data_IF_005651757082
#
_entry.id   IF_005651757082
#
_cell.length_a   1.000
_cell.length_b   1.000
_cell.length_c   1.000
_cell.angle_alpha   90.00
_cell.angle_beta   90.00
_cell.angle_gamma   90.00
#
_symmetry.space_group_name_H-M   'P 1'
#
loop_
_entity.id
_entity.type
_entity.pdbx_description
1 polymer ?
#
# COMPACT_ATOMS: atom_id res chain seq x y z
N UNK A 1 14.09 -10.14 7.31
CA UNK A 1 13.38 -9.19 7.58
C UNK A 1 13.79 -8.88 8.86
N UNK A 2 14.09 -7.34 9.18
CA UNK A 2 14.60 -7.04 10.69
C UNK A 2 13.47 -5.73 10.93
N UNK A 3 12.83 -5.64 11.88
CA UNK A 3 11.37 -4.87 12.18
C UNK A 3 11.87 -4.28 13.36
N UNK A 4 12.15 -2.84 13.71
CA UNK A 4 12.17 -2.37 15.19
C UNK A 4 11.46 -2.56 15.94
N UNK A 5 9.98 -2.44 16.43
CA UNK A 5 9.32 -2.59 16.73
C UNK A 5 8.36 -4.17 16.36
N UNK A 6 7.22 -4.27 17.09
CA UNK A 6 6.75 -5.09 16.65
C UNK A 6 5.86 -5.24 14.54
N UNK A 7 5.31 -6.13 14.39
CA UNK A 7 4.76 -5.91 13.05
C UNK A 7 3.66 -5.49 12.89
N UNK A 8 3.44 -4.43 12.05
CA UNK A 8 2.13 -3.73 12.15
C UNK A 8 2.25 -2.00 12.93
N UNK A 9 3.04 -2.25 13.93
CA UNK A 9 3.09 -0.74 14.79
C UNK A 9 3.43 0.00 14.63
N UNK A 10 3.92 0.45 13.46
CA UNK A 10 4.31 1.96 12.63
C UNK A 10 3.00 2.22 12.16
N UNK A 11 2.85 2.83 11.36
CA UNK A 11 1.92 3.41 10.33
C UNK A 11 0.76 2.20 10.16
N UNK A 12 1.07 1.28 9.71
CA UNK A 12 0.26 -0.31 8.94
C UNK A 12 -1.02 0.20 9.60
N UNK A 13 -1.25 -0.14 10.86
CA UNK A 13 -2.64 -0.15 11.74
C UNK A 13 -3.02 1.12 11.58
N UNK A 14 -2.42 2.42 11.63
CA UNK A 14 -3.39 3.93 11.09
C UNK A 14 -4.47 4.06 10.19
N UNK A 15 -3.86 2.86 8.44
CA UNK A 15 -4.60 2.99 7.66
C UNK A 15 -5.65 2.46 7.22
N UNK A 16 -6.49 3.44 6.63
CA UNK A 16 -7.70 3.09 6.30
C UNK A 16 -8.06 1.90 5.61
N UNK A 17 -7.15 0.65 5.25
CA UNK A 17 -7.63 -0.10 4.63
C UNK A 17 -8.04 0.11 3.33
N UNK A 18 -8.21 1.10 2.51
CA UNK A 18 -8.98 1.64 1.38
C UNK A 18 -7.99 0.80 0.18
N UNK A 19 -8.15 -0.08 -0.97
CA UNK A 19 -7.18 -0.84 -1.84
C UNK A 19 -8.28 -0.21 -3.08
N UNK A 20 -7.32 0.64 -3.22
CA UNK A 20 -7.45 0.95 -5.34
C UNK A 20 -6.76 0.39 -5.81
N UNK A 21 -7.13 0.33 -7.27
CA UNK A 21 -6.72 -0.17 -8.37
C UNK A 21 -5.45 0.80 -9.20
N UNK A 22 -6.52 1.98 -9.50
CA UNK A 22 -5.84 2.97 -10.54
C UNK A 22 -4.92 4.10 -9.40
N UNK A 23 -4.00 4.36 -10.38
CA UNK A 23 -2.95 5.03 -10.16
C UNK A 23 -2.63 6.77 -11.12
N UNK A 24 -1.69 7.03 -10.38
CA UNK A 24 -1.57 8.19 -11.71
C UNK A 24 -0.55 7.64 -12.85
N UNK A 25 -0.02 6.55 -12.87
CA UNK A 25 0.43 5.89 -14.21
C UNK A 25 0.65 4.77 -14.26
N UNK A 26 1.27 3.95 -14.82
CA UNK A 26 1.01 2.88 -15.51
C UNK A 26 1.38 1.48 -14.73
N UNK A 27 3.11 1.93 -14.12
CA UNK A 27 3.63 1.26 -13.30
C UNK A 27 2.98 0.96 -12.23
N UNK A 28 2.82 2.15 -11.28
CA UNK A 28 1.95 2.35 -10.20
C UNK A 28 0.73 1.65 -9.89
N UNK A 29 -0.31 1.96 -11.25
CA UNK A 29 -1.65 1.36 -11.70
C UNK A 29 -1.24 -0.72 -11.21
N UNK A 30 -0.26 -0.76 -11.97
CA UNK A 30 0.48 -2.39 -12.15
C UNK A 30 0.80 -2.47 -10.66
N UNK A 31 1.58 -2.45 -10.34
CA UNK A 31 1.56 -2.67 -8.77
C UNK A 31 0.62 -2.51 -7.99
N UNK A 32 -0.18 -1.73 -8.04
CA UNK A 32 -1.95 -1.18 -7.14
C UNK A 32 -2.77 -2.79 -7.90
N UNK A 33 -2.88 -3.00 -8.93
CA UNK A 33 -3.35 -4.14 -9.43
C UNK A 33 -3.07 -5.61 -8.74
N UNK A 34 -1.52 -5.42 -9.18
CA UNK A 34 -1.16 -7.08 -8.46
C UNK A 34 -1.18 -7.41 -6.59
N UNK A 35 -0.95 -6.10 -6.55
CA UNK A 35 -1.25 -6.28 -4.77
C UNK A 35 -2.72 -6.43 -4.78
N UNK A 36 -3.50 -5.77 -5.21
CA UNK A 36 -5.11 -5.75 -4.91
C UNK A 36 -5.31 -7.87 -4.86
N UNK A 37 -5.01 -8.29 -6.31
CA UNK A 37 -5.25 -9.60 -6.54
C UNK A 37 -4.41 -10.53 -5.62
N UNK A 38 -3.22 -9.85 -5.18
CA UNK A 38 -2.62 -10.86 -4.16
C UNK A 38 -3.53 -10.71 -2.91
N UNK A 39 -3.37 -9.58 -2.18
CA UNK A 39 -4.96 -9.58 -1.06
C UNK A 39 -5.75 -10.40 -1.02
N UNK A 40 -6.66 -10.71 -2.61
CA UNK A 40 -7.44 -11.44 -2.49
C UNK A 40 -7.38 -13.31 -2.50
N UNK A 41 -5.82 -13.30 -2.51
CA UNK A 41 -5.83 -15.42 -2.31
C UNK A 41 -5.10 -15.20 -1.07
N UNK A 42 -4.32 -14.19 -0.51
CA UNK A 42 -4.19 -14.20 1.12
C UNK A 42 -4.47 -15.21 1.72
N UNK A 43 -5.85 -15.06 2.23
CA UNK A 43 -6.45 -15.76 2.96
C UNK A 43 -6.96 -17.29 2.85
N UNK A 44 -6.57 -17.28 1.65
CA UNK A 44 -6.58 -18.85 0.74
C UNK A 44 -4.86 -19.56 1.02
N UNK A 45 -3.95 -18.74 1.00
CA UNK A 45 -2.43 -19.13 0.99
C UNK A 45 -2.61 -19.49 2.61
N UNK A 46 -2.57 -18.24 3.61
CA UNK A 46 -1.49 -18.39 4.45
C UNK A 46 -2.80 -18.71 5.36
N UNK A 47 -4.18 -18.66 5.33
CA UNK A 47 -4.74 -18.91 6.82
C UNK A 47 -5.21 -17.78 8.17
N UNK A 48 -4.52 -16.61 7.35
CA UNK A 48 -5.33 -15.40 7.52
C UNK A 48 -5.83 -14.89 7.81
N UNK A 49 -7.70 -14.67 7.95
CA UNK A 49 -8.04 -13.63 7.35
C UNK A 49 -7.87 -12.17 7.83
N UNK A 50 -7.73 -11.71 5.90
CA UNK A 50 -6.97 -10.19 5.63
C UNK A 50 -8.47 -9.17 5.77
N UNK A 51 -9.64 -9.57 5.83
CA UNK A 51 -10.93 -9.01 5.63
C UNK A 51 -11.17 -7.87 4.62
N UNK A 52 -10.42 -8.95 3.56
CA UNK A 52 -10.28 -8.09 1.89
C UNK A 52 -11.84 -8.46 1.54
N UNK A 53 -12.44 -7.13 1.31
CA UNK A 53 -13.64 -7.49 0.56
C UNK A 53 -13.60 -6.41 -0.89
N UNK A 54 -13.77 -6.78 -1.97
CA UNK A 54 -14.06 -6.51 -3.25
C UNK A 54 -15.25 -5.71 -3.24
N UNK A 55 -15.34 -4.71 -2.33
CA UNK A 55 -17.13 -3.67 -2.37
C UNK A 55 -16.99 -3.25 -3.68
N UNK A 56 -16.17 -2.46 -4.40
CA UNK A 56 -15.80 -1.01 -5.48
C UNK A 56 -15.34 -0.04 -4.64
N UNK A 57 -15.04 0.85 -5.54
CA UNK A 57 -15.56 2.29 -5.15
C UNK A 57 -15.75 3.20 -5.96
N UNK A 58 -16.50 4.21 -5.76
CA UNK A 58 -17.61 5.58 -6.26
C UNK A 58 -16.27 6.92 -6.38
N UNK A 59 -16.39 7.37 -7.42
CA UNK A 59 -15.54 8.71 -7.61
C UNK A 59 -16.72 9.96 -8.45
N UNK A 60 -17.36 10.57 -7.57
CA UNK A 60 -18.43 11.77 -8.41
C UNK A 60 -17.70 13.04 -8.68
N UNK A 61 -18.64 13.43 -9.56
CA UNK A 61 -18.12 15.28 -9.77
C UNK A 61 -19.50 15.81 -9.38
N UNK A 62 -19.20 17.13 -9.14
CA UNK A 62 -20.21 17.65 -8.42
C UNK A 62 -19.72 19.08 -10.13
N UNK A 63 -18.55 19.10 -10.39
CA UNK A 63 -18.44 20.14 -11.22
C UNK A 63 -18.32 19.72 -12.29
N UNK A 64 -18.07 20.47 -13.68
CA UNK A 64 -17.92 20.41 -14.98
C UNK A 64 -16.22 20.05 -15.52
N UNK A 65 -15.72 20.38 -14.72
CA UNK A 65 -14.21 20.34 -14.35
C UNK A 65 -13.48 19.08 -13.82
N UNK A 66 -14.65 18.85 -12.52
CA UNK A 66 -14.43 17.75 -12.20
C UNK A 66 -15.12 16.08 -12.85
N UNK A 67 -15.94 16.84 -13.69
CA UNK A 67 -16.51 15.66 -14.45
C UNK A 67 -15.52 15.40 -15.90
N UNK A 68 -14.91 16.41 -16.16
CA UNK A 68 -13.97 15.92 -17.63
C UNK A 68 -12.62 15.51 -16.49
N UNK A 69 -12.27 15.93 -15.71
CA UNK A 69 -11.35 15.02 -15.03
C UNK A 69 -11.27 13.25 -14.37
N UNK A 70 -12.93 13.08 -14.14
CA UNK A 70 -13.01 12.07 -13.85
C UNK A 70 -12.74 10.53 -14.87
N UNK A 71 -13.49 11.24 -16.01
CA UNK A 71 -13.75 10.62 -17.24
C UNK A 71 -12.69 10.49 -18.46
N UNK A 72 -11.35 11.39 -18.06
CA UNK A 72 -10.13 11.37 -18.51
C UNK A 72 -9.40 10.10 -17.48
N UNK A 73 -9.65 9.99 -15.90
CA UNK A 73 -9.19 8.96 -15.46
C UNK A 73 -9.85 7.60 -15.69
N UNK A 74 -11.13 8.11 -15.98
CA UNK A 74 -11.84 6.33 -16.40
C UNK A 74 -10.94 5.59 -17.70
N UNK A 75 -10.77 6.73 -18.34
CA UNK A 75 -10.22 6.53 -19.65
C UNK A 75 -9.26 5.93 -19.32
N UNK A 76 -8.27 6.64 -18.89
CA UNK A 76 -6.62 6.25 -18.13
C UNK A 76 -6.88 4.80 -17.55
N UNK A 77 -7.63 4.45 -16.75
CA UNK A 77 -8.23 3.06 -16.38
C UNK A 77 -8.38 2.09 -16.83
N UNK A 78 -9.07 2.41 -18.42
CA UNK A 78 -9.44 1.33 -19.53
C UNK A 78 -7.61 0.92 -20.07
N UNK A 79 -6.86 1.95 -20.49
CA UNK A 79 -5.85 2.13 -20.96
C UNK A 79 -4.91 1.23 -20.37
N UNK A 80 -5.01 1.25 -19.03
CA UNK A 80 -3.94 0.27 -17.93
C UNK A 80 -4.55 -0.97 -17.64
N UNK A 81 -5.61 -1.35 -18.46
CA UNK A 81 -6.89 -2.53 -17.84
C UNK A 81 -7.08 -2.70 -16.38
N UNK A 82 -7.50 -1.56 -16.30
CA UNK A 82 -8.51 -1.77 -14.89
C UNK A 82 -10.29 -1.37 -15.27
N UNK A 83 -10.87 -2.28 -14.81
CA UNK A 83 -12.07 -2.26 -15.11
C UNK A 83 -13.00 -0.76 -14.10
N UNK A 84 -13.31 -0.19 -15.24
CA UNK A 84 -13.82 0.83 -14.64
C UNK A 84 -15.33 0.86 -15.31
N UNK A 85 -16.35 1.38 -14.92
CA UNK A 85 -17.75 1.60 -15.53
C UNK A 85 -17.95 2.99 -15.27
N UNK A 86 -18.62 4.01 -16.19
CA UNK A 86 -19.48 5.01 -16.34
C UNK A 86 -20.36 4.47 -15.49
N UNK A 87 -21.61 4.91 -14.48
CA UNK A 87 -22.84 5.11 -13.91
C UNK A 87 -23.52 6.11 -14.20
N UNK A 88 -24.53 5.88 -14.17
CA UNK A 88 -26.20 6.49 -14.22
C UNK A 88 -25.66 7.36 -12.53
N UNK A 89 -27.09 8.31 -12.20
CA UNK A 89 -27.55 8.68 -10.81
C UNK A 89 -27.75 8.03 -10.17
N UNK A 90 -28.71 7.43 -11.15
CA UNK A 90 -29.93 5.93 -10.43
C UNK A 90 -28.93 4.72 -9.81
N UNK A 91 -28.19 3.76 -10.82
CA UNK A 91 -26.92 3.06 -10.41
C UNK A 91 -26.36 3.66 -9.35
N UNK A 92 -25.78 5.06 -8.93
CA UNK A 92 -25.02 5.41 -8.47
C UNK A 92 -26.00 5.75 -6.84
N UNK A 93 -26.96 6.06 -7.09
CA UNK A 93 -27.76 5.69 -5.62
C UNK A 93 -28.05 4.00 -5.47
N UNK A 94 -28.46 3.38 -6.23
CA UNK A 94 -28.60 2.00 -5.74
C UNK A 94 -27.52 0.91 -5.06
N UNK A 95 -26.26 1.84 -5.67
CA UNK A 95 -25.17 1.39 -5.46
C UNK A 95 -24.44 1.76 -3.75
N UNK A 96 -25.09 3.12 -3.65
CA UNK A 96 -24.88 3.88 -2.01
C UNK A 96 -25.99 4.88 -1.82
N UNK A 97 -27.06 3.61 -1.28
CA UNK A 97 -28.45 4.71 -0.73
C UNK A 97 -28.34 5.73 -0.05
N UNK A 98 -26.77 5.94 0.57
CA UNK A 98 -27.24 7.43 1.78
C UNK A 98 -26.66 8.57 0.90
N UNK A 99 -26.12 8.48 -0.55
CA UNK A 99 -25.32 9.54 -1.15
C UNK A 99 -26.66 10.37 -1.37
N UNK A 100 -26.86 11.49 -1.57
CA UNK A 100 -27.49 12.43 -2.25
C UNK A 100 -26.84 12.52 -3.88
N UNK A 101 -27.74 12.39 -4.71
CA UNK A 101 -27.39 12.71 -6.01
C UNK A 101 -27.58 13.56 -7.21
N UNK A 102 -28.61 14.43 -6.69
CA UNK A 102 -28.66 15.64 -6.79
C UNK A 102 -28.24 16.19 -8.04
N UNK A 103 -26.94 16.75 -7.41
CA UNK A 103 -26.25 17.79 -7.85
C UNK A 103 -24.94 16.88 -8.34
N UNK A 104 -24.88 15.62 -8.69
CA UNK A 104 -24.30 14.43 -9.70
C UNK A 104 -23.69 14.57 -10.83
N UNK A 105 -23.29 15.24 -11.36
CA UNK A 105 -22.42 15.41 -12.56
C UNK A 105 -22.49 14.30 -13.38
N UNK A 106 -21.16 13.34 -12.99
CA UNK A 106 -20.83 12.23 -13.13
C UNK A 106 -20.21 11.69 -12.41
N UNK A 107 -20.45 9.84 -12.38
CA UNK A 107 -19.84 9.33 -11.74
C UNK A 107 -19.35 8.01 -12.41
N UNK A 108 -18.10 7.29 -11.49
CA UNK A 108 -17.41 6.18 -12.09
C UNK A 108 -17.71 4.92 -10.94
N UNK A 109 -17.50 4.16 -11.22
CA UNK A 109 -17.67 3.35 -10.70
C UNK A 109 -16.37 1.68 -10.94
N UNK A 110 -15.35 1.19 -9.94
CA UNK A 110 -14.25 0.64 -10.04
C UNK A 110 -14.78 -0.43 -9.08
N UNK A 111 -14.80 -1.90 -9.66
CA UNK A 111 -16.07 -3.10 -9.74
C UNK A 111 -14.77 -4.09 -8.26
N UNK A 112 -13.73 -3.29 -8.76
CA UNK A 112 -12.70 -4.34 -8.37
C UNK A 112 -11.89 -3.87 -7.22
N UNK A 113 -11.91 -2.53 -6.97
CA UNK A 113 -11.67 -1.61 -5.88
C UNK A 113 -12.02 -2.63 -4.28
N UNK A 114 -11.65 -2.07 -3.20
CA UNK A 114 -12.27 -2.54 -1.86
C UNK A 114 -11.42 -2.04 -0.82
N UNK A 115 -11.89 -3.25 0.59
CA UNK A 115 -11.06 -2.55 1.19
C UNK A 115 -10.75 -4.07 2.09
N UNK A 116 -9.39 -3.31 3.03
CA UNK A 116 -8.91 -4.55 3.88
C UNK A 116 -9.18 -4.01 5.67
N UNK A 117 -8.40 -5.24 6.22
CA UNK A 117 -7.81 -5.00 7.45
C UNK A 117 -6.15 -4.30 7.04
N UNK A 118 -5.42 -3.71 7.40
CA UNK A 118 -4.34 -3.66 7.27
C UNK A 118 -3.02 -4.10 7.90
N UNK A 119 -3.60 -4.42 9.21
CA UNK A 119 -2.83 -5.39 10.33
C UNK A 119 -3.19 -6.56 9.81
N UNK A 120 -4.16 -6.77 9.31
CA UNK A 120 -4.07 -8.18 8.64
C UNK A 120 -3.27 -8.83 7.43
N UNK A 121 -4.11 -8.02 6.68
CA UNK A 121 -2.93 -8.06 5.38
C UNK A 121 -1.24 -8.36 5.65
N UNK A 122 -0.76 -6.86 6.52
CA UNK A 122 0.37 -7.19 6.76
C UNK A 122 0.81 -9.08 7.75
N UNK A 123 0.28 -9.10 8.53
CA UNK A 123 0.75 -10.53 9.19
C UNK A 123 0.11 -11.78 8.34
N UNK A 124 -1.09 -11.37 7.56
CA UNK A 124 -0.75 -12.39 6.39
C UNK A 124 0.44 -12.51 5.72
N UNK A 125 0.95 -11.38 4.90
CA UNK A 125 2.27 -11.61 3.95
C UNK A 125 3.51 -11.82 4.71
N UNK A 126 3.57 -11.68 6.56
CA UNK A 126 4.40 -12.28 7.47
C UNK A 126 4.17 -13.77 7.24
N UNK A 127 3.57 -13.92 7.86
CA UNK A 127 2.80 -15.81 7.55
C UNK A 127 3.14 -16.41 6.00
N UNK A 128 2.94 -15.67 4.90
CA UNK A 128 3.50 -16.21 4.04
C UNK A 128 5.18 -16.22 3.42
N UNK A 129 5.25 -15.35 3.94
CA UNK A 129 6.93 -14.75 3.90
C UNK A 129 7.37 -16.26 5.13
N UNK A 130 7.25 -16.14 6.07
CA UNK A 130 7.57 -17.13 6.99
C UNK A 130 7.38 -18.85 6.45
N UNK A 131 6.56 -19.10 5.66
CA UNK A 131 6.39 -20.17 5.26
C UNK A 131 7.37 -20.47 4.09
N UNK A 132 7.61 -19.52 3.22
CA UNK A 132 8.51 -19.65 2.19
C UNK A 132 10.03 -19.61 2.76
N UNK A 133 10.26 -20.16 4.01
CA UNK A 133 11.78 -19.98 4.81
C UNK A 133 12.12 -18.35 4.95
N UNK A 134 11.41 -17.18 4.95
CA UNK A 134 12.05 -15.98 5.93
C UNK A 134 11.70 -15.92 7.04
N UNK A 135 13.19 -15.49 7.60
CA UNK A 135 13.04 -14.95 9.13
C UNK A 135 13.48 -13.30 9.07
N UNK A 136 11.94 -13.42 10.75
CA UNK A 136 11.82 -12.70 10.54
C UNK A 136 11.90 -12.09 12.01
N UNK A 137 12.50 -10.85 12.48
CA UNK A 137 13.12 -10.57 13.53
C UNK A 137 12.60 -9.12 14.11
N UNK A 138 11.58 -9.64 14.99
CA UNK A 138 11.35 -8.14 15.71
C UNK A 138 12.03 -7.28 17.38
N UNK A 139 11.49 -5.96 17.19
CA UNK A 139 12.92 -5.62 18.09
C UNK A 139 14.07 -5.32 17.90
N UNK A 140 14.29 -5.71 16.57
CA UNK A 140 15.44 -5.36 16.02
C UNK A 140 15.62 -4.50 15.21
N UNK A 141 16.09 -3.31 15.39
CA UNK A 141 16.11 -1.65 14.81
C UNK A 141 17.55 -1.82 14.34
N UNK A 142 17.71 -1.62 12.76
CA UNK A 142 18.83 -1.23 12.00
C UNK A 142 19.62 -0.22 12.41
N UNK A 143 20.68 -0.16 12.68
CA UNK A 143 21.48 1.53 13.11
C UNK A 143 22.33 1.63 11.76
N UNK A 144 22.98 0.76 10.98
CA UNK A 144 23.52 1.22 10.15
C UNK A 144 23.86 0.43 8.90
N UNK A 145 24.35 0.90 7.73
CA UNK A 145 24.96 -0.31 7.05
C UNK A 145 26.58 -0.14 6.06
N UNK A 146 26.59 -1.09 6.07
CA UNK A 146 27.93 -0.91 5.93
C UNK A 146 28.33 -0.86 3.91
N UNK A 147 28.98 -0.49 3.52
CA UNK A 147 29.03 -0.28 1.87
C UNK A 147 30.75 -0.58 1.31
N UNK A 148 31.33 -1.19 0.20
CA UNK A 148 32.69 -1.37 -0.29
C UNK A 148 32.31 -1.37 -1.41
N UNK A 149 33.37 -0.74 -2.29
CA UNK A 149 33.15 -0.06 -3.44
C UNK A 149 32.05 0.00 -4.26
N UNK A 150 31.57 1.29 -3.64
CA UNK A 150 29.36 1.13 -4.06
C UNK A 150 28.63 0.11 -3.35
N UNK A 151 28.90 -1.20 -3.60
CA UNK A 151 27.66 -1.82 -2.65
C UNK A 151 27.46 -2.31 -1.54
N UNK A 152 26.69 -2.31 -0.87
CA UNK A 152 26.36 -3.16 0.99
C UNK A 152 27.14 -4.70 0.83
N UNK A 153 27.54 -4.29 2.15
CA UNK A 153 28.37 -5.37 2.80
C UNK A 153 27.80 -5.63 3.89
N UNK A 154 27.04 -4.87 4.56
CA UNK A 154 26.66 -5.73 6.29
C UNK A 154 25.37 -4.73 6.64
N UNK A 155 25.17 -5.35 7.23
CA UNK A 155 23.90 -4.38 8.14
C UNK A 155 24.13 -4.54 9.89
N UNK A 156 24.14 -3.37 10.34
CA UNK A 156 24.35 -3.03 11.76
C UNK A 156 22.88 -3.32 12.33
N UNK A 157 22.57 -4.24 13.46
CA UNK A 157 21.24 -3.81 14.46
C UNK A 157 21.81 -3.64 16.03
N UNK A 158 20.83 -3.40 16.13
CA UNK A 158 20.25 -3.30 18.10
C UNK A 158 19.70 -3.95 18.47
N UNK A 159 19.04 -5.01 19.07
CA UNK A 159 17.88 -5.14 20.21
C UNK A 159 18.69 -5.29 21.41
N UNK A 160 17.58 -4.75 22.61
CA UNK A 160 17.62 -4.92 23.75
C UNK A 160 18.71 -5.17 24.39
N UNK A 161 19.43 -3.59 23.86
CA UNK A 161 20.78 -3.60 24.46
C UNK A 161 22.37 -4.38 23.73
N UNK A 162 21.53 -5.37 22.92
CA UNK A 162 23.01 -6.00 22.49
C UNK A 162 23.13 -5.41 20.91
N UNK A 163 24.00 -5.69 20.10
CA UNK A 163 24.42 -5.02 19.11
C UNK A 163 24.93 -6.34 18.12
N UNK A 164 24.90 -6.08 16.92
CA UNK A 164 25.78 -7.23 15.97
C UNK A 164 25.26 -6.79 14.40
N UNK A 165 26.17 -7.54 13.61
CA UNK A 165 25.92 -7.52 12.00
C UNK A 165 25.35 -8.44 11.16
N UNK A 166 25.05 -8.10 10.53
CA UNK A 166 24.59 -9.60 8.97
C UNK A 166 25.59 -9.29 7.72
N UNK A 167 26.54 -10.02 7.50
CA UNK A 167 27.10 -9.58 6.35
C UNK A 167 25.73 -10.02 4.93
N UNK A 168 25.26 -9.70 3.89
CA UNK A 168 24.58 -9.50 3.02
C UNK A 168 24.73 -8.27 1.86
N UNK A 169 24.97 -8.85 1.05
CA UNK A 169 25.04 -8.00 -0.91
C UNK A 169 23.94 -7.05 -1.16
N UNK A 170 22.37 -7.63 -0.28
CA UNK A 170 21.70 -6.87 -1.09
C UNK A 170 20.49 -6.58 0.10
N UNK A 171 20.12 -5.05 0.35
CA UNK A 171 19.50 -4.71 1.31
C UNK A 171 18.32 -4.51 0.90
N UNK A 172 16.72 -4.24 0.76
CA UNK A 172 15.55 -3.80 0.87
C UNK A 172 15.27 -2.89 1.73
N UNK A 173 15.52 -1.41 0.93
CA UNK A 173 14.97 -0.37 1.98
C UNK A 173 13.36 -0.34 2.24
N UNK A 174 12.85 -0.95 3.16
CA UNK A 174 10.98 -1.12 3.70
C UNK A 174 11.12 0.02 4.92
N UNK A 175 11.72 0.86 5.20
CA UNK A 175 11.85 1.35 6.10
C UNK A 175 10.82 2.29 6.77
N UNK A 176 9.62 2.35 5.30
CA UNK A 176 8.30 4.19 5.56
C UNK A 176 9.10 4.70 5.54
N UNK A 177 8.23 5.88 6.62
CA UNK A 177 8.38 7.37 6.81
C UNK A 177 10.13 7.32 6.78
N UNK A 178 11.22 6.77 7.63
CA UNK A 178 12.38 6.65 7.63
C UNK A 178 13.18 6.14 6.41
N UNK A 179 12.46 5.69 5.82
CA UNK A 179 13.44 5.21 4.37
C UNK A 179 14.48 6.29 3.65
N UNK A 180 14.00 7.45 3.84
CA UNK A 180 15.06 8.44 3.54
C UNK A 180 16.23 9.08 4.64
N UNK A 181 16.29 8.41 5.52
CA UNK A 181 17.32 8.08 6.83
C UNK A 181 18.34 7.09 6.31
N UNK A 182 17.70 6.35 6.41
CA UNK A 182 18.25 4.67 6.17
C UNK A 182 19.20 4.82 4.48
N UNK A 183 18.80 5.28 3.66
CA UNK A 183 19.56 5.67 2.14
C UNK A 183 20.57 6.90 2.40
N UNK A 184 20.23 7.63 3.26
CA UNK A 184 21.08 8.92 3.32
C UNK A 184 22.16 8.24 4.27
N UNK A 185 22.08 7.64 5.09
CA UNK A 185 23.21 6.87 5.54
C UNK A 185 24.55 6.34 4.85
N UNK A 186 24.29 5.86 3.49
CA UNK A 186 24.96 5.44 2.35
C UNK A 186 25.13 6.54 1.39
N UNK A 187 24.61 7.34 1.13
CA UNK A 187 24.73 8.28 0.80
C UNK A 187 23.64 8.42 -0.99
N UNK A 188 22.83 7.25 -0.84
CA UNK A 188 21.59 7.17 -1.56
C UNK A 188 20.46 8.32 -1.24
N UNK A 189 20.15 9.08 -2.36
CA UNK A 189 18.81 9.78 -2.16
C UNK A 189 17.52 9.28 -2.48
N UNK A 190 17.08 9.09 -0.93
CA UNK A 190 15.62 8.58 -1.47
C UNK A 190 14.67 10.16 -1.77
N UNK A 191 13.95 10.00 -2.18
CA UNK A 191 12.81 11.49 -2.40
C UNK A 191 11.86 11.36 -1.90
N UNK A 192 11.71 11.34 -0.30
CA UNK A 192 11.01 10.62 0.23
C UNK A 192 10.53 12.32 1.62
N UNK A 193 9.75 12.31 1.68
CA UNK A 193 9.11 13.32 2.70
C UNK A 193 8.13 12.89 3.55
N UNK A 194 7.96 12.94 4.74
CA UNK A 194 7.15 12.50 5.85
C UNK A 194 5.89 13.35 5.86
N UNK A 195 4.55 13.71 5.65
CA UNK A 195 4.05 14.26 6.07
C UNK A 195 2.52 14.09 7.17
N UNK A 196 1.84 14.92 8.10
CA UNK A 196 1.00 15.11 8.68
C UNK A 196 0.15 14.33 7.42
N UNK A 197 -1.08 13.36 8.03
CA UNK A 197 -2.49 13.03 7.43
C UNK A 197 -3.06 12.55 8.39
N UNK A 198 -4.45 13.83 7.71
CA UNK A 198 -5.75 13.69 9.10
C UNK A 198 -6.59 12.61 8.07
N UNK A 199 -7.52 11.86 8.80
CA UNK A 199 -9.16 11.32 8.46
C UNK A 199 -9.71 11.47 9.73
N UNK A 200 -11.31 11.45 9.32
CA UNK A 200 -12.19 11.55 10.70
C UNK A 200 -12.83 9.77 10.69
N UNK A 201 -13.47 9.19 11.87
CA UNK A 201 -14.05 7.77 11.62
C UNK A 201 -15.32 8.22 11.97
#
# INVERSE_FOLDING_TARGET
LLERKKLTSGTTWHAAGLIGQLRANLNMTRLAKYSADLYTKLEAETGVATGMRQSGSLTVALTDSRKQEILRQASMARAFGVEVNEITNKELKEKYPLLSVEDVKAAVHLPKDGQCDPANIAMALAKGARQNGVKIFEDVKVTGLDTHNGRVSSVHWESNGETGMISTEIVANCAGMWARELGNSVGVTVPLHACEHFYIL
#
